data_IF_015547506536
#
_entry.id   IF_015547506536
#
_cell.length_a   1.000
_cell.length_b   1.000
_cell.length_c   1.000
_cell.angle_alpha   90.00
_cell.angle_beta   90.00
_cell.angle_gamma   90.00
#
_symmetry.space_group_name_H-M   'P 1'
#
loop_
_entity.id
_entity.type
_entity.pdbx_description
1 polymer ?
#
# COMPACT_ATOMS: atom_id res chain seq x y z
N UNK A 1 -19.01 18.71 8.84
CA UNK A 1 -17.39 18.74 8.48
C UNK A 1 -17.14 19.97 8.75
N UNK A 2 -16.12 20.00 9.01
CA UNK A 2 -15.33 21.36 8.79
C UNK A 2 -14.90 21.13 7.80
N UNK A 3 -15.17 21.45 6.94
CA UNK A 3 -14.66 21.58 5.48
C UNK A 3 -13.58 22.98 4.99
N UNK A 4 -12.57 23.36 6.13
CA UNK A 4 -11.65 24.76 6.13
C UNK A 4 -10.91 24.67 7.10
N UNK A 5 -10.03 25.47 7.11
CA UNK A 5 -8.76 25.80 8.49
C UNK A 5 -9.55 26.89 9.71
N UNK A 6 -9.52 25.58 10.55
CA UNK A 6 -9.73 26.60 11.85
C UNK A 6 -8.61 27.55 12.27
N UNK A 7 -7.57 28.03 11.88
CA UNK A 7 -7.23 28.56 12.35
C UNK A 7 -5.99 29.12 10.78
N UNK A 8 -5.69 30.61 11.34
CA UNK A 8 -4.88 31.43 10.52
C UNK A 8 -3.39 31.29 10.61
N UNK A 9 -3.08 30.42 9.43
CA UNK A 9 -1.52 30.74 9.41
C UNK A 9 -0.45 32.00 8.48
N UNK A 10 0.67 31.87 9.09
CA UNK A 10 1.41 33.47 9.15
C UNK A 10 2.59 33.06 8.42
N UNK A 11 3.61 33.36 7.50
CA UNK A 11 4.77 33.15 7.22
C UNK A 11 5.20 34.44 7.75
N UNK A 12 6.74 34.34 8.17
CA UNK A 12 7.85 35.24 8.59
C UNK A 12 9.18 34.52 7.78
N UNK A 13 9.65 35.66 7.49
CA UNK A 13 10.66 35.05 6.59
C UNK A 13 12.18 35.75 7.66
N UNK A 14 13.61 35.61 7.42
CA UNK A 14 14.66 35.59 8.37
C UNK A 14 15.92 35.60 7.26
N UNK A 15 16.71 36.16 7.46
CA UNK A 15 18.11 36.27 6.35
C UNK A 15 18.78 37.17 6.24
N UNK A 16 19.72 37.76 5.78
CA UNK A 16 20.54 38.46 5.60
C UNK A 16 20.57 39.49 4.52
N UNK A 17 20.04 40.85 4.73
CA UNK A 17 19.30 41.76 3.71
C UNK A 17 18.15 41.53 3.13
N UNK A 18 16.83 41.14 3.57
CA UNK A 18 15.73 40.65 3.33
C UNK A 18 14.95 42.30 3.52
N UNK A 19 14.15 42.75 2.76
CA UNK A 19 13.55 44.17 3.11
C UNK A 19 12.83 43.44 4.04
N UNK A 20 12.61 45.05 5.03
CA UNK A 20 11.77 44.63 6.07
C UNK A 20 10.47 44.45 6.21
N UNK A 21 10.01 44.80 4.76
CA UNK A 21 8.38 44.30 4.57
C UNK A 21 8.20 42.55 4.41
N UNK A 22 9.14 42.14 3.51
CA UNK A 22 9.17 40.57 3.29
C UNK A 22 9.40 39.86 5.05
N UNK A 23 10.52 40.21 5.43
CA UNK A 23 10.40 40.05 7.16
C UNK A 23 9.16 40.41 7.98
N UNK A 24 8.50 40.93 7.61
CA UNK A 24 7.43 41.18 8.26
C UNK A 24 6.58 39.79 8.74
N UNK A 25 5.48 39.35 9.33
CA UNK A 25 4.97 38.62 9.78
C UNK A 25 3.39 38.88 8.78
N UNK A 26 3.49 38.07 7.52
CA UNK A 26 2.26 38.04 6.41
C UNK A 26 1.47 36.76 6.73
N UNK A 27 0.07 37.51 6.13
CA UNK A 27 -0.74 36.23 6.37
C UNK A 27 -0.84 35.16 5.21
N UNK A 28 -0.45 33.82 5.01
CA UNK A 28 -0.16 33.33 4.25
C UNK A 28 -1.57 32.15 3.85
N UNK A 29 -2.60 32.06 4.82
CA UNK A 29 -3.99 31.23 4.93
C UNK A 29 -4.93 31.61 5.94
N UNK A 30 -5.62 32.22 5.35
CA UNK A 30 -7.29 32.75 6.30
C UNK A 30 -7.84 31.57 6.48
N UNK A 31 -8.64 31.88 8.00
CA UNK A 31 -9.57 31.39 8.49
C UNK A 31 -10.68 30.71 7.42
N UNK A 32 -11.32 29.71 8.04
CA UNK A 32 -11.87 28.82 7.34
C UNK A 32 -11.81 28.64 5.46
N UNK A 33 -10.07 28.55 5.11
CA UNK A 33 -9.77 28.52 4.02
C UNK A 33 -10.16 26.65 3.71
N UNK A 34 -10.59 26.43 2.63
CA UNK A 34 -11.20 25.54 2.18
C UNK A 34 -9.79 24.94 1.78
N UNK A 35 -9.91 23.27 2.38
CA UNK A 35 -8.99 21.88 2.36
C UNK A 35 -9.22 20.83 1.61
N UNK A 36 -8.16 20.26 0.61
CA UNK A 36 -7.06 21.06 1.12
C UNK A 36 -6.68 21.89 -0.17
N UNK A 37 -5.43 22.83 0.44
CA UNK A 37 -4.91 24.03 -0.52
C UNK A 37 -3.73 24.01 -0.67
N UNK A 38 -3.19 24.71 -2.13
CA UNK A 38 -1.78 24.66 -2.52
C UNK A 38 -1.67 26.20 -3.07
N UNK A 39 -0.84 27.10 -1.95
CA UNK A 39 -0.24 28.35 -1.78
C UNK A 39 0.94 28.46 -2.42
N UNK A 40 1.21 29.92 -2.66
CA UNK A 40 2.92 30.28 -3.31
C UNK A 40 3.08 31.36 -2.77
N UNK A 41 4.46 31.83 -2.49
CA UNK A 41 4.97 33.51 -2.28
C UNK A 41 6.20 34.01 -3.09
N UNK A 42 6.66 34.91 -4.21
CA UNK A 42 7.15 35.21 -4.57
C UNK A 42 7.90 35.86 -3.91
N UNK A 43 9.10 35.75 -3.56
CA UNK A 43 10.37 36.86 -2.67
C UNK A 43 11.71 37.32 -3.75
N UNK A 44 11.62 38.70 -3.94
CA UNK A 44 13.05 39.19 -4.86
C UNK A 44 14.35 39.00 -3.79
N UNK A 45 14.85 38.30 -3.73
CA UNK A 45 16.26 38.06 -3.26
C UNK A 45 17.18 37.29 -3.74
N UNK A 46 18.20 38.05 -3.36
CA UNK A 46 19.61 36.78 -3.69
C UNK A 46 19.99 35.94 -2.74
N UNK A 47 20.12 36.07 -1.93
CA UNK A 47 20.55 35.28 -0.58
C UNK A 47 20.05 34.06 -0.03
N UNK A 48 20.16 33.34 0.88
CA UNK A 48 19.90 31.99 1.16
C UNK A 48 18.97 32.10 2.46
N UNK A 49 17.93 32.02 2.67
CA UNK A 49 17.02 32.74 3.41
C UNK A 49 16.40 31.37 4.21
N UNK A 50 15.57 32.16 5.59
CA UNK A 50 14.66 31.00 6.71
C UNK A 50 13.43 30.96 6.43
N UNK A 51 12.53 30.37 6.79
CA UNK A 51 10.93 30.53 6.56
C UNK A 51 10.25 30.16 7.77
N UNK A 52 10.14 31.07 8.59
CA UNK A 52 8.99 30.11 10.10
C UNK A 52 7.49 30.32 9.47
N UNK A 53 7.08 28.90 10.02
CA UNK A 53 5.56 29.17 9.74
C UNK A 53 4.50 29.07 10.82
N UNK A 54 3.60 29.83 11.18
CA UNK A 54 3.22 30.17 12.58
C UNK A 54 2.06 30.26 12.50
N UNK A 55 1.50 29.80 13.36
CA UNK A 55 -0.23 30.36 13.83
C UNK A 55 -0.26 31.80 14.01
N UNK A 56 -1.23 32.34 13.76
CA UNK A 56 -1.58 33.65 13.80
C UNK A 56 -2.15 34.10 15.40
N UNK A 57 -1.46 34.79 16.03
CA UNK A 57 -1.61 35.13 17.26
C UNK A 57 -3.11 35.86 18.32
N UNK A 58 -3.57 35.90 17.13
CA UNK A 58 -5.03 36.82 16.90
C UNK A 58 -6.31 36.04 17.82
N UNK A 59 -6.02 34.44 17.62
CA UNK A 59 -7.00 33.45 17.66
C UNK A 59 -6.03 32.41 19.34
N UNK A 60 -6.86 32.48 20.06
CA UNK A 60 -6.44 31.73 21.08
C UNK A 60 -5.94 30.48 21.00
N UNK A 61 -4.86 30.10 20.80
CA UNK A 61 -4.51 28.72 20.61
C UNK A 61 -5.11 28.12 21.94
N UNK A 62 -5.09 26.25 22.07
CA UNK A 62 -5.75 25.76 23.05
C UNK A 62 -4.55 25.87 24.57
N UNK A 63 -4.89 26.01 25.53
CA UNK A 63 -4.11 25.91 26.80
C UNK A 63 -3.66 24.78 26.63
N UNK A 64 -2.05 24.98 26.95
CA UNK A 64 -0.82 24.02 26.68
C UNK A 64 0.07 24.10 25.89
N UNK A 65 -0.60 25.54 24.61
CA UNK A 65 0.32 25.23 23.70
C UNK A 65 1.41 26.73 23.77
N UNK A 66 2.54 26.35 23.95
CA UNK A 66 3.60 26.97 24.83
C UNK A 66 4.16 28.31 23.03
N UNK A 67 4.05 27.21 22.15
CA UNK A 67 4.77 28.76 20.84
C UNK A 67 3.60 28.40 19.93
N UNK A 68 2.94 29.56 18.80
CA UNK A 68 2.35 29.47 17.86
C UNK A 68 3.21 29.34 16.58
N UNK A 69 4.70 29.23 16.88
CA UNK A 69 5.74 28.37 15.85
C UNK A 69 4.93 26.57 15.54
N UNK A 70 5.01 26.78 14.02
CA UNK A 70 4.55 25.35 13.83
C UNK A 70 5.85 24.71 12.80
N UNK A 71 6.64 25.43 11.85
CA UNK A 71 7.74 24.36 11.37
C UNK A 71 8.93 25.88 10.99
N UNK A 72 9.98 25.53 10.75
CA UNK A 72 11.07 26.54 10.32
C UNK A 72 11.53 25.46 9.40
N UNK A 73 11.95 26.32 8.06
CA UNK A 73 12.83 25.89 6.97
C UNK A 73 13.70 26.57 6.90
N UNK A 74 14.84 25.79 6.38
CA UNK A 74 16.09 26.52 5.69
C UNK A 74 15.63 26.53 4.08
N UNK A 75 16.18 27.68 3.34
CA UNK A 75 16.12 27.38 1.98
C UNK A 75 17.92 28.03 1.62
N UNK A 76 17.97 27.07 0.53
CA UNK A 76 19.14 27.16 -0.08
C UNK A 76 19.88 26.83 -1.30
N UNK A 77 20.69 27.78 -1.97
CA UNK A 77 21.10 27.39 -2.93
C UNK A 77 20.56 28.60 -3.79
N UNK A 78 20.44 29.89 -3.49
CA UNK A 78 19.62 30.94 -3.97
C UNK A 78 20.66 31.76 -4.09
N UNK A 79 22.11 31.75 -3.11
CA UNK A 79 23.23 32.64 -3.58
C UNK A 79 23.69 32.09 -4.60
N UNK A 80 23.98 30.88 -4.84
CA UNK A 80 24.48 30.02 -5.81
C UNK A 80 23.92 30.14 -6.80
N UNK A 81 22.58 30.64 -7.47
CA UNK A 81 22.01 30.78 -8.87
C UNK A 81 22.15 32.12 -8.87
N UNK A 82 22.07 33.18 -7.88
CA UNK A 82 22.14 34.25 -7.99
C UNK A 82 23.15 35.05 -9.02
N UNK A 83 24.56 34.38 -8.02
CA UNK A 83 25.83 34.40 -8.53
C UNK A 83 26.44 33.84 -9.65
N UNK A 84 25.50 33.24 -9.89
CA UNK A 84 25.85 31.95 -11.29
C UNK A 84 25.19 32.67 -12.67
N UNK A 85 23.96 33.62 -12.35
CA UNK A 85 22.85 34.45 -13.28
C UNK A 85 22.82 35.97 -13.70
N UNK A 86 23.24 36.41 -12.29
CA UNK A 86 23.57 37.77 -12.21
C UNK A 86 23.93 38.56 -13.31
N UNK A 87 24.78 38.00 -13.75
CA UNK A 87 25.82 38.43 -15.02
C UNK A 87 25.22 38.43 -16.19
N UNK A 88 24.04 37.63 -16.59
CA UNK A 88 23.09 37.60 -17.51
C UNK A 88 22.33 38.75 -17.97
N UNK A 89 21.64 39.43 -18.89
CA UNK A 89 20.68 39.80 -19.33
C UNK A 89 19.49 39.82 -19.20
N UNK A 90 19.55 40.32 -17.48
CA UNK A 90 18.29 39.70 -16.71
C UNK A 90 16.91 40.69 -17.07
N UNK A 91 16.10 40.51 -17.59
CA UNK A 91 14.66 40.82 -17.74
C UNK A 91 13.43 41.44 -16.55
N UNK A 92 14.07 40.74 -14.61
CA UNK A 92 13.38 41.15 -14.03
C UNK A 92 14.72 40.35 -12.94
N UNK A 93 14.97 40.91 -11.65
CA UNK A 93 15.43 40.37 -10.67
C UNK A 93 15.04 39.10 -10.59
N UNK A 94 16.04 38.23 -9.49
CA UNK A 94 15.86 37.30 -9.54
C UNK A 94 14.92 36.87 -8.09
N UNK A 95 13.45 36.05 -8.45
CA UNK A 95 12.63 35.49 -7.49
C UNK A 95 12.83 34.10 -6.81
N UNK A 96 12.98 33.73 -5.46
CA UNK A 96 12.50 32.82 -4.71
C UNK A 96 11.10 32.44 -4.96
N UNK A 97 10.00 31.79 -5.41
CA UNK A 97 8.71 31.02 -5.30
C UNK A 97 9.24 29.84 -4.20
N UNK A 98 8.33 30.41 -3.32
CA UNK A 98 8.34 29.01 -2.02
C UNK A 98 7.00 28.57 -2.62
N UNK A 99 6.47 27.42 -2.49
CA UNK A 99 5.61 26.87 -2.81
C UNK A 99 4.84 26.00 -1.47
N UNK A 100 3.63 26.01 -0.73
CA UNK A 100 3.32 25.51 0.50
C UNK A 100 1.95 24.59 0.20
N UNK A 101 1.61 23.69 0.62
CA UNK A 101 0.65 22.87 1.15
C UNK A 101 -0.28 22.89 2.39
N UNK A 102 -1.28 22.78 2.35
CA UNK A 102 -2.42 23.05 3.78
C UNK A 102 -3.25 21.35 2.97
N UNK A 103 -2.84 20.30 4.24
CA UNK A 103 -3.21 18.85 3.99
C UNK A 103 -4.96 19.08 4.35
N UNK A 104 -5.91 18.03 3.65
CA UNK A 104 -6.42 17.83 4.16
C UNK A 104 -6.97 17.33 5.91
N UNK A 105 -5.80 16.70 6.46
CA UNK A 105 -5.47 16.94 7.85
C UNK A 105 -5.03 17.88 8.72
N UNK A 106 -5.15 19.35 7.65
CA UNK A 106 -4.92 20.73 8.26
C UNK A 106 -3.48 20.70 8.38
N UNK A 107 -2.21 20.17 7.94
CA UNK A 107 -1.29 20.17 8.57
C UNK A 107 -0.76 21.23 7.28
N UNK A 108 0.31 21.95 7.54
CA UNK A 108 0.69 23.20 6.64
C UNK A 108 2.31 22.57 6.59
N UNK A 109 2.66 22.47 5.22
CA UNK A 109 4.25 22.49 4.78
C UNK A 109 4.42 22.82 3.74
N UNK A 110 6.01 22.85 3.80
CA UNK A 110 6.51 23.85 2.14
C UNK A 110 6.93 22.83 1.47
N UNK A 111 6.69 22.53 0.26
CA UNK A 111 6.46 21.55 -0.77
C UNK A 111 7.83 21.95 -1.43
N UNK A 112 8.42 22.74 -1.85
CA UNK A 112 9.23 23.14 -3.09
C UNK A 112 9.64 24.93 -2.92
N UNK A 113 10.75 24.86 -3.51
CA UNK A 113 11.00 25.94 -3.29
C UNK A 113 11.86 26.72 -4.85
N UNK A 114 11.98 27.68 -5.72
CA UNK A 114 12.47 27.61 -6.94
C UNK A 114 12.70 28.92 -7.36
N UNK A 115 13.89 29.04 -7.65
CA UNK A 115 14.31 30.10 -8.07
C UNK A 115 14.25 30.65 -9.54
N UNK A 116 13.89 31.38 -9.94
CA UNK A 116 12.80 32.06 -10.84
C UNK A 116 14.07 33.17 -11.70
N UNK A 117 14.51 32.39 -13.10
CA UNK A 117 15.25 33.83 -13.76
C UNK A 117 14.84 33.73 -14.95
N UNK A 118 14.72 34.99 -15.24
CA UNK A 118 13.97 35.65 -16.68
C UNK A 118 15.34 36.61 -17.58
N UNK A 119 14.96 35.84 -18.76
CA UNK A 119 16.36 36.38 -19.53
C UNK A 119 15.98 37.37 -20.78
N UNK A 120 16.23 38.39 -21.14
CA UNK A 120 16.11 38.97 -22.51
C UNK A 120 17.34 39.18 -23.32
N UNK A 121 17.52 38.19 -24.62
CA UNK A 121 18.18 38.38 -25.90
C UNK A 121 17.75 38.61 -26.93
N UNK A 122 18.29 39.70 -27.43
CA UNK A 122 18.17 40.50 -28.55
C UNK A 122 18.69 39.23 -29.91
N UNK A 123 17.91 38.35 -30.53
CA UNK A 123 18.02 37.65 -31.91
C UNK A 123 18.23 38.34 -32.95
N UNK A 124 19.30 38.78 -33.49
CA UNK A 124 19.38 38.87 -34.81
C UNK A 124 18.49 37.36 -35.48
N UNK A 125 17.30 37.96 -36.81
CA UNK A 125 16.93 37.03 -37.39
C UNK A 125 17.98 36.31 -38.18
N UNK A 126 17.92 34.89 -38.62
CA UNK A 126 18.71 34.24 -39.13
C UNK A 126 17.43 33.31 -39.45
N UNK A 127 16.65 33.13 -40.72
CA UNK A 127 15.70 32.24 -40.49
C UNK A 127 16.28 30.49 -41.38
N UNK A 128 16.12 29.79 -40.56
CA UNK A 128 16.13 28.66 -41.28
C UNK A 128 14.67 27.87 -40.51
N UNK A 129 14.56 26.94 -41.64
CA UNK A 129 12.73 26.18 -41.51
C UNK A 129 12.81 24.66 -40.98
N UNK A 130 11.87 24.60 -40.37
CA UNK A 130 10.61 22.81 -40.66
C UNK A 130 9.50 23.36 -40.00
N UNK A 131 8.63 23.09 -40.52
CA UNK A 131 7.11 22.13 -40.45
C UNK A 131 6.82 21.60 -38.67
N UNK A 132 5.73 22.15 -38.58
CA UNK A 132 4.28 21.97 -38.86
C UNK A 132 3.54 21.02 -38.50
N UNK A 133 2.31 21.11 -37.53
CA UNK A 133 1.08 20.76 -37.79
C UNK A 133 0.06 21.27 -36.76
N UNK A 134 -1.28 21.39 -37.60
CA UNK A 134 -2.17 22.27 -37.70
C UNK A 134 -3.42 21.80 -36.47
N UNK A 135 -4.09 22.29 -35.93
CA UNK A 135 -5.45 22.32 -36.03
C UNK A 135 -5.98 23.62 -35.40
N UNK A 136 -7.03 24.43 -36.04
CA UNK A 136 -8.43 24.85 -36.03
C UNK A 136 -9.01 25.35 -34.40
N UNK A 137 -9.21 26.13 -34.77
CA UNK A 137 -10.88 26.98 -34.51
C UNK A 137 -11.85 26.81 -33.62
N UNK A 138 -12.81 28.21 -33.59
CA UNK A 138 -13.43 28.97 -34.36
C UNK A 138 -14.29 30.25 -33.54
N UNK A 139 -14.06 31.40 -33.97
CA UNK A 139 -15.08 32.35 -34.19
C UNK A 139 -16.04 32.77 -33.13
N UNK A 140 -15.83 34.73 -32.69
CA UNK A 140 -16.93 35.22 -31.94
C UNK A 140 -15.91 36.72 -31.84
N UNK A 141 -16.21 38.00 -31.77
CA UNK A 141 -16.84 38.94 -33.12
C UNK A 141 -17.64 40.02 -32.63
N UNK A 142 -17.40 40.89 -32.53
CA UNK A 142 -18.00 42.59 -32.38
C UNK A 142 -17.41 42.97 -31.92
N UNK A 143 -16.27 44.46 -32.49
CA UNK A 143 -17.09 45.74 -33.60
C UNK A 143 -17.80 46.67 -32.39
N UNK A 144 -17.67 48.15 -32.34
CA UNK A 144 -17.26 49.05 -33.39
C UNK A 144 -16.44 50.40 -32.74
N UNK A 145 -16.36 51.18 -33.24
CA UNK A 145 -15.72 52.19 -34.36
C UNK A 145 -15.45 53.45 -34.84
N UNK A 146 -14.22 53.85 -34.80
CA UNK A 146 -13.86 55.29 -35.13
C UNK A 146 -12.76 55.40 -35.21
N UNK A 147 -12.25 55.79 -36.96
CA UNK A 147 -12.26 57.37 -37.63
C UNK A 147 -12.14 58.32 -36.94
N UNK A 148 -10.88 59.08 -37.61
CA UNK A 148 -9.76 59.20 -38.67
C UNK A 148 -8.57 59.73 -38.88
N UNK A 149 -7.44 59.90 -39.25
CA UNK A 149 -7.50 60.46 -41.06
C UNK A 149 -5.99 59.30 -41.41
N UNK A 150 -4.95 60.20 -41.72
CA UNK A 150 -3.74 59.32 -42.28
C UNK A 150 -2.78 60.73 -42.58
N UNK A 151 -1.41 60.34 -42.04
CA UNK A 151 -0.22 60.50 -43.05
C UNK A 151 0.67 59.80 -42.82
N UNK A 152 1.83 58.64 -43.92
CA UNK A 152 3.16 58.67 -44.49
C UNK A 152 4.12 58.53 -43.04
N UNK A 153 4.26 57.09 -42.76
CA UNK A 153 5.47 56.48 -43.06
C UNK A 153 7.55 57.00 -42.58
N UNK A 154 7.59 56.31 -41.11
CA UNK A 154 8.84 55.78 -41.09
C UNK A 154 8.64 54.50 -40.43
N UNK A 155 9.25 53.46 -40.75
CA UNK A 155 9.14 52.32 -40.29
C UNK A 155 10.69 51.51 -39.21
N UNK A 156 10.09 52.10 -38.18
CA UNK A 156 11.15 51.97 -36.67
C UNK A 156 10.79 49.87 -36.52
N UNK A 157 12.09 49.64 -37.00
CA UNK A 157 12.17 48.45 -36.91
C UNK A 157 11.74 47.67 -35.17
N UNK A 158 11.23 47.65 -34.89
CA UNK A 158 10.71 46.76 -33.42
C UNK A 158 11.22 45.58 -33.60
N UNK A 159 12.86 45.47 -32.38
CA UNK A 159 13.66 44.23 -32.33
C UNK A 159 13.02 43.18 -31.54
N UNK A 160 11.67 43.14 -31.86
CA UNK A 160 11.15 41.50 -30.90
C UNK A 160 12.10 40.85 -29.83
N UNK A 161 12.36 41.50 -28.95
CA UNK A 161 13.10 40.78 -27.66
C UNK A 161 12.65 39.29 -27.22
N UNK A 162 13.11 38.49 -27.19
CA UNK A 162 12.91 37.33 -27.08
C UNK A 162 12.98 36.67 -25.34
N UNK A 163 11.93 36.93 -24.71
CA UNK A 163 12.07 36.49 -23.22
C UNK A 163 12.16 34.61 -22.47
N UNK A 164 13.12 34.32 -21.83
CA UNK A 164 13.13 32.90 -21.74
C UNK A 164 13.19 33.05 -19.94
N UNK A 165 12.52 31.71 -19.49
CA UNK A 165 12.19 31.93 -18.11
C UNK A 165 12.46 30.72 -17.86
N UNK A 166 13.44 30.40 -16.90
CA UNK A 166 13.60 28.79 -16.16
C UNK A 166 13.67 29.15 -15.09
N UNK A 167 13.72 27.32 -14.24
CA UNK A 167 13.84 27.27 -12.66
C UNK A 167 14.92 26.84 -12.14
N UNK A 168 15.30 27.02 -11.07
CA UNK A 168 16.26 26.07 -10.27
C UNK A 168 15.91 25.55 -9.15
N UNK A 169 15.91 24.48 -8.85
CA UNK A 169 14.93 23.69 -7.45
C UNK A 169 16.46 24.66 -6.52
N UNK A 170 15.59 24.85 -5.15
CA UNK A 170 16.22 25.03 -4.13
C UNK A 170 16.19 23.94 -3.00
N UNK A 171 17.38 23.92 -2.42
CA UNK A 171 17.49 22.80 -1.47
C UNK A 171 16.55 23.03 0.13
N UNK A 172 15.79 22.51 0.10
CA UNK A 172 15.12 22.78 1.81
C UNK A 172 15.86 21.86 3.14
N UNK A 173 16.00 22.62 3.98
CA UNK A 173 16.33 21.71 5.11
C UNK A 173 15.36 22.26 6.25
N UNK A 174 14.72 21.05 7.30
CA UNK A 174 14.07 21.49 8.37
C UNK A 174 14.87 21.57 9.61
N UNK A 175 14.61 22.57 10.22
CA UNK A 175 15.32 23.09 11.68
C UNK A 175 14.21 23.07 12.71
N UNK A 176 13.06 23.26 12.96
CA UNK A 176 12.77 22.98 14.19
C UNK A 176 11.64 22.12 14.15
N UNK A 177 11.83 20.86 14.77
CA UNK A 177 10.58 19.67 15.20
C UNK A 177 9.69 20.22 16.34
N UNK A 178 8.91 20.73 16.09
CA UNK A 178 7.81 21.44 17.19
C UNK A 178 7.00 19.85 17.18
N UNK A 179 6.19 19.89 18.54
CA UNK A 179 5.18 18.67 18.33
C UNK A 179 4.28 18.78 17.74
N UNK A 180 4.08 17.23 17.12
CA UNK A 180 2.96 17.17 16.00
C UNK A 180 3.82 17.12 14.31
N UNK A 181 4.93 17.26 14.27
CA UNK A 181 5.90 16.94 13.13
C UNK A 181 6.00 16.04 12.90
N UNK A 182 6.57 15.61 11.32
CA UNK A 182 6.71 14.28 11.34
C UNK A 182 8.12 13.88 12.06
N UNK A 183 8.45 12.70 13.01
CA UNK A 183 9.59 11.75 13.13
C UNK A 183 10.75 11.67 12.01
N UNK A 184 12.09 11.77 12.60
CA UNK A 184 13.35 11.39 11.97
C UNK A 184 12.81 10.36 11.35
N UNK A 185 13.83 9.78 9.94
CA UNK A 185 13.14 9.05 9.45
C UNK A 185 14.31 7.93 10.36
N UNK A 186 15.82 7.58 10.78
CA UNK A 186 16.35 7.55 12.00
C UNK A 186 15.35 6.80 12.66
N UNK A 187 14.48 7.36 13.56
CA UNK A 187 13.51 7.32 14.91
C UNK A 187 12.51 6.44 14.24
N UNK A 188 12.13 6.28 12.94
CA UNK A 188 10.71 5.82 12.57
C UNK A 188 11.42 4.36 11.90
N UNK A 189 12.46 4.46 11.67
CA UNK A 189 13.18 3.25 11.30
C UNK A 189 13.46 2.13 12.64
N UNK A 190 14.01 2.85 13.69
CA UNK A 190 14.41 1.88 14.68
C UNK A 190 12.79 1.29 15.73
N UNK A 191 11.86 2.68 15.55
CA UNK A 191 10.57 2.36 16.29
C UNK A 191 9.82 1.14 15.29
N UNK A 192 10.08 0.83 13.96
CA UNK A 192 9.78 0.31 13.08
C UNK A 192 10.37 -1.44 12.83
N UNK A 193 11.79 -1.38 13.38
CA UNK A 193 12.19 -2.26 13.79
C UNK A 193 11.98 -2.95 14.90
N UNK A 194 11.82 -2.20 15.91
CA UNK A 194 11.32 -2.55 17.42
C UNK A 194 9.93 -3.04 17.15
N UNK A 195 8.95 -3.16 16.28
CA UNK A 195 7.39 -3.14 16.40
C UNK A 195 7.69 -4.62 16.10
N UNK A 196 8.60 -4.80 14.56
CA UNK A 196 8.74 -5.88 13.68
C UNK A 196 9.10 -7.20 14.86
N UNK A 197 10.18 -6.39 16.08
CA UNK A 197 10.62 -7.32 16.71
C UNK A 197 9.42 -8.12 18.05
N UNK A 198 8.62 -7.15 18.18
CA UNK A 198 7.55 -7.30 19.75
C UNK A 198 6.06 -8.10 18.89
N UNK A 199 6.42 -8.35 17.50
CA UNK A 199 4.98 -8.80 16.18
C UNK A 199 5.64 -10.05 15.92
N UNK A 200 6.61 -10.34 16.33
CA UNK A 200 7.52 -11.81 16.17
C UNK A 200 7.37 -12.46 17.32
N UNK A 201 7.30 -12.10 18.42
CA UNK A 201 7.61 -12.40 19.91
C UNK A 201 5.92 -12.90 20.14
N UNK A 202 4.92 -12.11 19.63
CA UNK A 202 3.53 -11.91 19.41
C UNK A 202 2.94 -13.69 18.65
N UNK A 203 3.28 -12.95 17.47
CA UNK A 203 3.32 -14.26 16.56
C UNK A 203 3.81 -16.00 17.05
N UNK A 204 4.76 -16.05 17.79
CA UNK A 204 5.26 -16.94 18.59
C UNK A 204 4.66 -17.57 19.59
N UNK A 205 4.30 -16.51 20.59
CA UNK A 205 3.37 -16.78 21.71
C UNK A 205 2.07 -17.64 21.18
N UNK A 206 1.66 -16.80 20.26
CA UNK A 206 0.26 -17.56 19.25
C UNK A 206 0.45 -18.68 18.98
N UNK A 207 1.21 -19.11 18.36
CA UNK A 207 1.82 -20.46 17.53
C UNK A 207 2.22 -21.34 18.91
N UNK A 208 2.77 -21.03 19.86
CA UNK A 208 2.65 -21.98 21.16
C UNK A 208 1.42 -22.47 21.46
N UNK A 209 0.27 -21.04 21.66
CA UNK A 209 -0.69 -21.34 22.40
C UNK A 209 -1.53 -22.47 21.28
N UNK A 210 -1.86 -21.85 19.98
CA UNK A 210 -2.40 -22.81 19.08
C UNK A 210 -2.13 -24.42 19.37
N UNK A 211 -0.75 -24.75 19.22
CA UNK A 211 -0.02 -26.16 19.12
C UNK A 211 -0.17 -26.77 20.27
N UNK A 212 -0.12 -26.13 21.67
CA UNK A 212 -1.22 -26.54 22.73
C UNK A 212 -2.19 -27.07 22.69
N UNK A 213 -2.86 -25.79 22.33
CA UNK A 213 -4.51 -26.36 22.13
C UNK A 213 -4.86 -27.49 20.87
N UNK A 214 -4.04 -27.30 19.83
CA UNK A 214 -4.71 -28.47 18.73
C UNK A 214 -3.57 -29.98 19.40
N UNK A 215 -2.56 -29.87 20.29
CA UNK A 215 -2.06 -31.08 21.03
C UNK A 215 -3.13 -31.59 22.37
N UNK A 216 -3.77 -30.90 22.94
CA UNK A 216 -4.84 -30.75 24.12
C UNK A 216 -6.09 -31.48 23.68
N UNK A 217 -6.14 -30.81 22.56
CA UNK A 217 -7.71 -31.08 21.88
C UNK A 217 -7.88 -32.60 21.00
N UNK A 218 -6.24 -32.91 20.40
CA UNK A 218 -6.23 -34.18 19.55
C UNK A 218 -6.36 -35.31 20.79
N UNK A 219 -5.97 -34.87 21.96
CA UNK A 219 -6.14 -35.99 22.99
C UNK A 219 -7.30 -36.57 23.50
N UNK A 220 -8.44 -35.68 23.76
CA UNK A 220 -9.57 -35.25 24.18
C UNK A 220 -10.07 -36.00 23.13
N UNK A 221 -10.35 -35.43 22.06
CA UNK A 221 -11.36 -36.16 20.89
C UNK A 221 -10.37 -37.19 20.59
N UNK A 222 -9.73 -38.08 20.87
CA UNK A 222 -9.11 -39.27 20.28
C UNK A 222 -9.69 -40.31 21.86
N UNK A 223 -9.29 -39.57 22.94
CA UNK A 223 -9.75 -40.66 24.03
C UNK A 223 -11.70 -40.64 23.86
N UNK A 224 -12.17 -39.86 23.80
CA UNK A 224 -13.63 -40.18 23.69
C UNK A 224 -14.01 -40.91 22.23
N UNK A 225 -13.03 -40.85 21.13
CA UNK A 225 -13.59 -41.67 19.96
C UNK A 225 -12.91 -43.04 20.62
N UNK A 226 -12.02 -43.50 21.49
CA UNK A 226 -11.61 -44.86 21.93
C UNK A 226 -12.70 -44.87 22.77
N UNK A 227 -13.47 -44.50 24.10
CA UNK A 227 -14.03 -45.27 24.70
C UNK A 227 -15.14 -45.12 24.28
N UNK A 228 -16.14 -44.07 23.13
CA UNK A 228 -17.78 -44.25 22.20
C UNK A 228 -18.03 -44.68 21.47
N UNK A 229 -16.74 -45.20 20.40
CA UNK A 229 -17.16 -45.88 18.98
C UNK A 229 -17.07 -47.33 19.46
N UNK A 230 -17.84 -48.29 19.30
CA UNK A 230 -17.12 -49.15 19.48
C UNK A 230 -16.93 -50.07 17.82
N UNK A 231 -17.02 -49.15 16.74
CA UNK A 231 -16.14 -49.37 15.66
C UNK A 231 -14.82 -49.33 15.71
N UNK A 232 -14.13 -48.83 16.86
CA UNK A 232 -12.97 -48.88 17.10
C UNK A 232 -12.39 -50.29 17.35
N UNK A 233 -13.47 -51.03 17.99
CA UNK A 233 -12.85 -52.58 18.41
C UNK A 233 -12.97 -53.07 16.71
N UNK A 234 -13.33 -52.79 15.85
CA UNK A 234 -13.24 -53.28 14.67
C UNK A 234 -11.88 -52.84 13.90
N UNK A 235 -12.03 -51.87 13.77
CA UNK A 235 -10.37 -51.00 13.52
C UNK A 235 -9.02 -51.35 13.98
N UNK A 236 -9.17 -51.91 14.89
CA UNK A 236 -7.75 -51.77 15.92
C UNK A 236 -7.40 -53.07 16.53
N UNK A 237 -6.85 -53.53 16.79
CA UNK A 237 -6.30 -54.85 18.33
C UNK A 237 -6.53 -54.30 19.41
N UNK A 238 -6.41 -55.17 20.50
CA UNK A 238 -6.72 -54.35 21.77
C UNK A 238 -5.19 -53.90 22.48
N UNK A 239 -4.14 -54.75 22.01
CA UNK A 239 -3.06 -54.24 22.20
C UNK A 239 -2.25 -53.55 21.15
N UNK A 240 -2.90 -52.88 19.91
CA UNK A 240 -2.60 -51.07 19.75
C UNK A 240 -3.67 -50.24 20.58
N UNK A 241 -4.67 -50.55 21.07
CA UNK A 241 -5.85 -49.46 21.47
C UNK A 241 -5.14 -49.37 22.98
N UNK A 242 -4.34 -50.15 23.50
CA UNK A 242 -3.63 -50.10 25.12
C UNK A 242 -2.88 -49.06 24.93
N UNK A 243 -1.36 -49.51 24.16
CA UNK A 243 -0.69 -48.42 23.74
C UNK A 243 -1.06 -47.16 23.20
N UNK A 244 -1.96 -46.97 22.46
CA UNK A 244 -2.40 -45.89 21.78
C UNK A 244 -2.69 -45.18 23.58
N UNK A 245 -3.75 -45.54 24.28
CA UNK A 245 -4.04 -44.72 25.29
C UNK A 245 -3.08 -44.72 26.18
N UNK A 246 -2.10 -45.66 26.91
CA UNK A 246 -0.65 -45.40 27.49
C UNK A 246 0.02 -44.05 26.89
N UNK A 247 -0.17 -44.31 25.44
CA UNK A 247 0.92 -43.04 25.02
C UNK A 247 -0.29 -41.75 25.05
N UNK A 248 -1.31 -41.48 24.91
CA UNK A 248 -1.82 -40.61 25.16
C UNK A 248 -2.49 -40.19 26.91
N UNK A 249 -1.82 -40.60 27.79
CA UNK A 249 -1.71 -40.37 28.99
C UNK A 249 -0.03 -40.19 29.31
N UNK A 250 0.61 -40.36 28.63
CA UNK A 250 2.22 -40.37 28.43
C UNK A 250 2.27 -38.89 27.94
N UNK A 251 1.91 -38.37 27.32
CA UNK A 251 1.60 -36.97 26.75
C UNK A 251 0.51 -36.06 27.57
N UNK A 252 -0.83 -36.73 27.35
CA UNK A 252 -1.06 -35.68 28.44
C UNK A 252 -0.29 -35.65 29.96
N UNK A 253 0.22 -36.38 30.63
CA UNK A 253 1.00 -36.11 31.53
C UNK A 253 1.97 -35.18 31.47
N UNK A 254 2.67 -34.99 30.52
CA UNK A 254 3.81 -34.33 30.20
C UNK A 254 3.16 -32.73 29.71
N UNK A 255 1.71 -32.97 29.25
CA UNK A 255 1.22 -31.56 28.97
C UNK A 255 1.30 -30.58 30.03
N UNK A 256 1.04 -31.35 31.32
CA UNK A 256 0.61 -30.38 32.88
C UNK A 256 2.00 -30.51 33.51
N UNK A 257 3.31 -31.42 32.99
CA UNK A 257 4.31 -31.17 33.85
C UNK A 257 5.39 -30.44 33.58
N UNK A 258 5.90 -30.83 32.37
CA UNK A 258 7.56 -30.32 31.24
C UNK A 258 6.97 -29.38 30.35
N UNK A 259 5.77 -29.51 29.80
CA UNK A 259 4.90 -29.19 28.90
C UNK A 259 4.61 -27.82 29.15
N UNK A 260 4.46 -27.03 30.31
CA UNK A 260 3.86 -25.64 30.36
C UNK A 260 5.01 -24.60 29.41
N UNK A 261 6.27 -24.86 29.85
CA UNK A 261 7.18 -23.89 29.10
C UNK A 261 8.11 -24.56 28.24
N UNK A 262 6.72 -25.27 27.58
CA UNK A 262 7.63 -26.04 26.15
C UNK A 262 7.46 -25.34 24.55
N UNK A 263 8.61 -25.40 23.28
CA UNK A 263 8.31 -24.48 22.81
C UNK A 263 6.85 -24.84 21.73
N UNK A 264 6.70 -24.59 20.44
CA UNK A 264 5.56 -24.62 19.44
C UNK A 264 5.72 -26.00 18.93
N UNK A 265 7.33 -25.94 18.54
CA UNK A 265 7.65 -27.33 18.09
C UNK A 265 7.97 -28.74 18.81
N UNK A 266 8.13 -28.52 20.21
CA UNK A 266 7.72 -29.88 20.82
C UNK A 266 6.70 -30.14 20.99
N UNK A 267 5.22 -29.39 21.05
CA UNK A 267 4.07 -29.57 20.79
C UNK A 267 3.67 -30.24 19.76
N UNK A 268 4.25 -29.83 18.31
CA UNK A 268 3.97 -30.08 17.24
C UNK A 268 4.64 -31.73 17.20
N UNK A 269 5.75 -31.73 17.36
CA UNK A 269 6.74 -33.48 17.50
C UNK A 269 5.52 -34.40 18.24
N UNK A 270 5.23 -34.19 19.87
CA UNK A 270 4.42 -34.96 20.49
C UNK A 270 3.27 -35.21 19.36
N UNK A 271 2.13 -34.07 18.81
CA UNK A 271 1.18 -34.35 18.69
C UNK A 271 1.66 -35.01 16.75
N UNK A 272 2.58 -35.14 16.48
CA UNK A 272 2.38 -36.09 15.27
C UNK A 272 3.20 -37.52 15.70
N UNK A 273 3.46 -37.49 16.96
CA UNK A 273 3.94 -38.67 17.39
C UNK A 273 2.36 -39.56 17.45
N UNK A 274 1.81 -38.85 18.37
CA UNK A 274 0.25 -39.30 18.77
C UNK A 274 -0.66 -39.62 16.87
N UNK A 275 -0.14 -38.62 16.15
CA UNK A 275 -1.25 -39.46 14.81
C UNK A 275 -0.17 -40.27 14.56
N UNK A 276 0.96 -40.41 14.28
CA UNK A 276 1.52 -41.56 13.81
C UNK A 276 1.21 -43.20 14.48
N UNK A 277 0.54 -43.27 15.18
CA UNK A 277 -0.56 -44.64 15.75
C UNK A 277 -2.04 -44.26 15.75
N UNK A 278 -2.30 -42.71 15.73
CA UNK A 278 -3.94 -42.92 15.70
C UNK A 278 -3.89 -42.83 13.70
N UNK A 279 -3.73 -42.14 13.01
CA UNK A 279 -3.89 -42.01 11.60
C UNK A 279 -4.17 -43.30 11.08
N UNK A 280 -3.26 -44.59 11.14
CA UNK A 280 -3.78 -45.66 10.56
C UNK A 280 -4.72 -46.69 11.14
N UNK A 281 -5.29 -46.08 12.32
CA UNK A 281 -6.38 -46.30 13.16
C UNK A 281 -7.95 -45.61 12.77
N UNK A 282 -7.83 -44.59 12.49
CA UNK A 282 -8.41 -43.56 11.91
C UNK A 282 -8.78 -43.99 10.26
N UNK A 283 -7.69 -44.05 9.59
CA UNK A 283 -7.89 -44.34 8.24
C UNK A 283 -8.88 -45.62 7.83
N UNK A 284 -8.61 -46.52 9.21
CA UNK A 284 -9.20 -48.02 8.87
C UNK A 284 -10.53 -47.96 9.14
N UNK A 285 -10.95 -46.64 10.70
CA UNK A 285 -12.13 -46.55 10.94
C UNK A 285 -12.81 -45.79 9.41
N UNK A 286 -12.52 -45.22 9.01
CA UNK A 286 -12.67 -44.35 7.75
C UNK A 286 -13.09 -45.56 6.67
N UNK A 287 -11.86 -46.27 6.27
CA UNK A 287 -12.59 -47.29 5.12
C UNK A 287 -13.33 -48.37 5.40
N UNK A 288 -13.74 -48.30 6.83
CA UNK A 288 -15.20 -49.40 7.39
C UNK A 288 -16.41 -48.91 6.62
N UNK A 289 -16.21 -47.48 6.38
CA UNK A 289 -17.92 -46.98 6.10
C UNK A 289 -17.46 -46.07 4.67
N UNK A 290 -16.47 -46.27 4.23
CA UNK A 290 -16.33 -45.69 2.61
C UNK A 290 -16.21 -46.21 1.53
N UNK A 291 -15.76 -47.88 2.03
CA UNK A 291 -15.31 -48.87 1.45
C UNK A 291 -16.49 -49.76 0.84
N UNK A 292 -17.95 -49.98 1.81
CA UNK A 292 -19.04 -50.63 1.36
C UNK A 292 -19.56 -49.69 0.75
N UNK A 293 -20.22 -47.99 0.32
CA UNK A 293 -20.11 -47.24 -0.10
C UNK A 293 -19.99 -46.99 -1.75
N UNK A 294 -18.86 -47.17 -1.49
CA UNK A 294 -18.06 -47.53 -2.76
C UNK A 294 -18.07 -48.39 -3.75
N UNK A 295 -18.20 -49.37 -3.23
CA UNK A 295 -18.69 -50.61 -3.81
C UNK A 295 -20.21 -50.99 -4.26
N UNK A 296 -20.98 -50.10 -3.40
CA UNK A 296 -22.84 -50.61 -3.57
C UNK A 296 -22.53 -49.48 -4.57
N UNK A 297 -21.88 -48.16 -4.96
CA UNK A 297 -22.01 -47.23 -6.28
C UNK A 297 -21.46 -47.70 -7.57
N UNK A 298 -20.16 -48.83 -7.35
CA UNK A 298 -19.67 -48.91 -8.47
C UNK A 298 -20.53 -50.27 -9.18
N UNK A 299 -21.37 -51.16 -8.26
CA UNK A 299 -22.18 -52.14 -8.55
C UNK A 299 -23.29 -51.39 -9.58
N UNK A 300 -23.98 -50.13 -8.42
CA UNK A 300 -25.01 -49.36 -9.93
C UNK A 300 -24.46 -49.03 -10.92
N UNK A 301 -23.66 -48.35 -10.74
CA UNK A 301 -22.91 -47.85 -12.01
C UNK A 301 -22.72 -49.08 -13.26
N UNK A 302 -22.30 -50.40 -12.76
CA UNK A 302 -21.67 -51.24 -13.82
C UNK A 302 -23.15 -52.22 -13.90
N UNK A 303 -24.96 -51.76 -13.08
CA UNK A 303 -25.84 -52.62 -13.54
C UNK A 303 -26.12 -51.16 -14.61
N UNK A 304 -25.79 -50.01 -14.80
CA UNK A 304 -26.68 -48.92 -15.39
C UNK A 304 -25.81 -48.94 -16.94
N UNK A 305 -24.34 -49.42 -16.42
CA UNK A 305 -24.12 -49.13 -17.82
C UNK A 305 -24.31 -51.09 -18.61
N UNK A 306 -24.83 -51.75 -18.28
CA UNK A 306 -25.22 -52.96 -19.06
C UNK A 306 -26.22 -52.76 -19.48
N UNK A 307 -27.38 -51.70 -18.49
CA UNK A 307 -28.43 -50.96 -19.23
C UNK A 307 -28.05 -50.37 -20.80
N UNK A 308 -27.89 -49.50 -20.88
CA UNK A 308 -26.84 -48.58 -21.64
C UNK A 308 -26.26 -49.79 -23.07
N UNK A 309 -25.82 -50.69 -22.26
CA UNK A 309 -25.02 -51.43 -23.34
C UNK A 309 -25.67 -51.71 -24.45
N UNK A 310 -27.25 -52.63 -23.75
CA UNK A 310 -28.37 -53.47 -24.10
C UNK A 310 -28.72 -52.20 -25.13
N UNK A 311 -28.85 -51.49 -24.98
CA UNK A 311 -29.92 -49.61 -25.37
C UNK A 311 -29.14 -50.28 -26.84
N UNK A 312 -27.65 -49.65 -26.91
CA UNK A 312 -26.73 -49.84 -27.73
C UNK A 312 -26.73 -50.51 -29.06
N UNK A 313 -27.28 -51.90 -29.03
CA UNK A 313 -28.19 -53.20 -29.63
C UNK A 313 -29.05 -52.34 -30.47
N UNK A 314 -30.25 -51.95 -30.24
CA UNK A 314 -31.25 -51.39 -30.73
C UNK A 314 -31.43 -49.75 -31.05
N UNK A 315 -29.95 -49.46 -30.48
CA UNK A 315 -30.16 -47.75 -31.04
C UNK A 315 -28.99 -46.99 -31.42
N UNK A 316 -27.89 -48.35 -31.73
CA UNK A 316 -26.57 -47.86 -32.42
C UNK A 316 -25.96 -48.95 -32.99
N UNK A 317 -26.53 -49.39 -33.93
CA UNK A 317 -26.30 -50.68 -34.80
C UNK A 317 -24.93 -50.62 -35.34
N UNK A 318 -24.72 -49.52 -36.24
CA UNK A 318 -23.37 -49.27 -36.54
C UNK A 318 -22.05 -49.54 -35.80
N UNK A 319 -22.16 -50.03 -34.45
CA UNK A 319 -20.60 -49.85 -33.98
C UNK A 319 -20.15 -51.38 -33.44
N UNK A 320 -19.23 -51.36 -33.83
CA UNK A 320 -18.80 -52.70 -33.80
C UNK A 320 -18.27 -53.26 -32.64
N UNK A 321 -18.97 -54.96 -32.97
CA UNK A 321 -19.27 -56.01 -32.24
C UNK A 321 -18.12 -55.79 -31.08
N UNK A 322 -16.72 -56.26 -31.54
CA UNK A 322 -15.56 -56.06 -31.08
C UNK A 322 -15.52 -55.18 -29.28
N UNK A 323 -15.87 -53.94 -30.11
CA UNK A 323 -15.88 -52.41 -28.87
C UNK A 323 -17.00 -52.34 -27.89
N UNK A 324 -18.02 -53.50 -28.29
CA UNK A 324 -19.08 -53.25 -27.03
C UNK A 324 -18.66 -54.82 -26.25
N UNK A 325 -17.92 -55.36 -26.66
CA UNK A 325 -17.91 -57.09 -26.18
C UNK A 325 -16.64 -56.65 -25.41
N UNK A 326 -15.49 -55.59 -25.86
CA UNK A 326 -13.99 -55.24 -24.55
C UNK A 326 -15.07 -54.91 -23.66
N UNK A 327 -15.89 -53.19 -24.04
CA UNK A 327 -16.62 -52.75 -22.95
C UNK A 327 -17.36 -53.47 -21.67
N UNK A 328 -17.76 -54.73 -22.45
CA UNK A 328 -18.83 -55.78 -21.38
C UNK A 328 -17.81 -56.38 -20.53
N UNK A 329 -16.39 -57.62 -20.87
CA UNK A 329 -15.16 -57.73 -20.59
C UNK A 329 -14.74 -57.13 -19.03
N UNK A 330 -14.26 -55.51 -20.25
CA UNK A 330 -13.98 -54.66 -18.94
C UNK A 330 -15.21 -54.67 -17.61
N UNK A 331 -16.04 -54.46 -17.76
CA UNK A 331 -17.57 -54.04 -16.71
C UNK A 331 -17.03 -55.60 -15.94
N UNK A 332 -16.89 -56.35 -16.33
CA UNK A 332 -17.01 -58.05 -15.70
C UNK A 332 -15.63 -58.10 -15.04
N UNK A 333 -14.25 -57.79 -15.15
CA UNK A 333 -13.26 -57.63 -14.46
C UNK A 333 -13.25 -56.94 -13.32
N UNK A 334 -13.96 -55.42 -13.70
CA UNK A 334 -14.23 -54.26 -12.29
C UNK A 334 -15.13 -55.11 -11.10
N UNK A 335 -16.42 -55.85 -11.94
CA UNK A 335 -17.30 -56.47 -11.18
C UNK A 335 -16.12 -57.60 -10.33
N UNK A 336 -15.43 -58.19 -10.60
CA UNK A 336 -14.97 -59.27 -10.09
C UNK A 336 -13.77 -58.52 -9.02
N UNK A 337 -13.09 -57.39 -9.32
CA UNK A 337 -12.36 -56.63 -8.50
C UNK A 337 -13.21 -56.15 -7.51
N UNK A 338 -14.66 -56.09 -7.17
CA UNK A 338 -15.27 -55.10 -6.58
C UNK A 338 -15.71 -56.46 -5.47
N UNK A 339 -15.57 -57.42 -5.65
CA UNK A 339 -16.18 -58.63 -4.40
C UNK A 339 -15.31 -59.37 -3.51
#
# INVERSE_FOLDING_TARGET
MVDGSLYEFVIELSGADLPKSECSRQLLVPKMKKLPSKMFRSIIHDKDFEVSLAYESKHLLPPGVTSPLNAQYQISGLADASGKYSSRNLSSPIKAIVHFSLSRSGVLSLDRADAVVEITDASNNSEESSESVQSDSCINKTSNTSAEEQAAAEPATEKKLKKWTFRVPLKIVEKITVAGMSLSKEFLAEAKTKLQALDKKDVERKRTAESKNNLEGYIYTTKEKIETLEEFEKGSTSEERKSFVEKLDEVQDWLYTDGEDANATEFEEHLDQLKAIGDPIFFRLKELTARPTAVEHAHKYLIELKQIVEEWKSKKSWLPKERVHEVINTAEKVKELAG
#
